data_IF_751622629982
#
_entry.id   IF_751622629982
#
_cell.length_a   1.000
_cell.length_b   1.000
_cell.length_c   1.000
_cell.angle_alpha   90.00
_cell.angle_beta   90.00
_cell.angle_gamma   90.00
#
_symmetry.space_group_name_H-M   'P 1'
#
loop_
_entity.id
_entity.type
_entity.pdbx_description
1 polymer ?
#
# COMPACT_ATOMS: atom_id res chain seq x y z
N UNK A 1 8.00 -23.27 -9.67
CA UNK A 1 8.27 -23.08 -11.19
C UNK A 1 7.73 -22.12 -11.90
N UNK A 2 6.15 -21.91 -11.14
CA UNK A 2 5.47 -20.94 -11.91
C UNK A 2 5.74 -19.07 -11.47
N UNK A 3 6.08 -19.06 -10.49
CA UNK A 3 6.46 -17.93 -9.85
C UNK A 3 7.83 -17.50 -9.79
N UNK A 4 9.10 -17.90 -10.21
CA UNK A 4 10.45 -17.98 -10.49
C UNK A 4 10.71 -16.68 -9.25
N UNK A 5 10.32 -15.66 -9.88
CA UNK A 5 10.87 -14.13 -9.03
C UNK A 5 10.60 -14.23 -7.72
N UNK A 6 9.40 -15.19 -6.92
CA UNK A 6 8.85 -14.54 -5.83
C UNK A 6 10.26 -14.47 -4.32
N UNK A 7 10.21 -13.61 -3.75
CA UNK A 7 11.26 -13.30 -2.75
C UNK A 7 10.63 -13.64 -1.30
N UNK A 8 9.29 -13.26 -1.08
CA UNK A 8 8.73 -13.24 0.41
C UNK A 8 7.69 -13.71 0.18
N UNK A 9 7.46 -15.02 1.47
CA UNK A 9 6.28 -15.82 1.92
C UNK A 9 5.85 -14.92 2.95
N UNK A 10 4.53 -14.62 3.61
CA UNK A 10 3.93 -14.48 4.62
C UNK A 10 2.60 -15.50 4.85
N UNK A 11 2.83 -15.47 6.26
CA UNK A 11 1.36 -15.81 6.78
C UNK A 11 0.38 -14.85 7.39
N UNK A 12 -0.57 -14.71 6.81
CA UNK A 12 -1.53 -13.18 7.29
C UNK A 12 -2.91 -13.72 7.32
N UNK A 13 -3.69 -15.02 7.25
CA UNK A 13 -5.02 -15.02 7.94
C UNK A 13 -5.08 -16.96 7.38
N UNK A 14 -6.74 -16.63 7.33
CA UNK A 14 -7.52 -16.13 7.30
C UNK A 14 -7.93 -15.40 8.58
N UNK A 15 -6.87 -16.05 9.95
CA UNK A 15 -7.47 -15.67 11.39
C UNK A 15 -5.80 -14.93 11.99
N UNK A 16 -5.83 -14.61 13.06
CA UNK A 16 -4.63 -14.35 13.37
C UNK A 16 -3.85 -15.58 13.55
N UNK A 17 -2.15 -15.44 12.92
CA UNK A 17 -0.95 -16.37 12.81
C UNK A 17 -1.13 -17.06 13.91
N UNK A 18 -0.96 -16.41 14.87
CA UNK A 18 -0.47 -16.56 16.32
C UNK A 18 -1.61 -16.91 17.58
N UNK A 19 -2.78 -16.72 16.91
CA UNK A 19 -3.88 -17.68 17.74
C UNK A 19 -3.61 -19.10 17.14
N UNK A 20 -2.82 -20.07 16.06
CA UNK A 20 -2.45 -21.14 15.62
C UNK A 20 -1.05 -21.19 15.47
N UNK A 21 -0.33 -21.40 16.27
CA UNK A 21 0.92 -21.27 16.68
C UNK A 21 1.29 -22.77 15.93
N UNK A 22 1.18 -23.86 16.86
CA UNK A 22 1.58 -24.97 15.76
C UNK A 22 1.57 -24.99 14.61
N UNK A 23 0.19 -24.77 14.05
CA UNK A 23 0.57 -25.04 12.23
C UNK A 23 1.32 -23.69 11.60
N UNK A 24 1.90 -22.78 12.36
CA UNK A 24 2.49 -21.40 11.71
C UNK A 24 3.68 -22.25 11.24
N UNK A 25 4.25 -22.57 12.77
CA UNK A 25 5.39 -22.78 12.92
C UNK A 25 5.85 -24.09 12.54
N UNK A 26 5.01 -25.21 11.88
CA UNK A 26 4.97 -26.54 11.72
C UNK A 26 5.49 -25.92 9.83
N UNK A 27 4.65 -25.27 9.25
CA UNK A 27 5.02 -24.62 7.56
C UNK A 27 6.17 -23.73 7.52
N UNK A 28 6.42 -22.84 8.79
CA UNK A 28 7.67 -22.10 8.31
C UNK A 28 8.95 -23.53 8.73
N UNK A 29 9.04 -24.27 9.70
CA UNK A 29 10.09 -25.20 9.18
C UNK A 29 10.22 -26.24 8.20
N UNK A 30 8.99 -26.29 7.90
CA UNK A 30 9.16 -26.54 6.12
C UNK A 30 9.36 -25.88 5.73
N UNK A 31 9.20 -24.39 5.00
CA UNK A 31 9.55 -23.97 4.21
C UNK A 31 11.26 -23.44 4.13
N UNK A 32 11.45 -23.25 5.97
CA UNK A 32 13.12 -22.80 5.79
C UNK A 32 14.03 -23.90 5.50
N UNK A 33 13.11 -25.21 5.22
CA UNK A 33 14.18 -26.90 4.76
C UNK A 33 14.16 -26.71 3.43
N UNK A 34 12.88 -26.41 2.59
CA UNK A 34 12.25 -26.57 1.33
C UNK A 34 13.05 -25.27 0.26
N UNK A 35 12.87 -23.85 1.29
CA UNK A 35 13.38 -22.84 0.57
C UNK A 35 13.78 -21.87 0.68
N UNK A 36 15.03 -22.24 1.50
CA UNK A 36 16.09 -21.15 2.55
C UNK A 36 15.87 -19.92 2.39
N UNK A 37 16.03 -19.54 0.83
CA UNK A 37 15.94 -18.44 0.04
C UNK A 37 15.32 -18.00 0.27
N UNK A 38 14.00 -17.81 0.48
CA UNK A 38 12.84 -17.30 0.95
C UNK A 38 12.53 -16.22 2.06
N UNK A 39 12.69 -15.48 2.00
CA UNK A 39 12.35 -14.52 3.41
C UNK A 39 11.18 -14.58 3.81
N UNK A 40 10.65 -15.42 5.18
CA UNK A 40 9.67 -15.36 5.92
C UNK A 40 9.03 -14.04 6.54
N UNK A 41 7.86 -14.29 6.42
CA UNK A 41 7.05 -12.95 7.34
C UNK A 41 5.55 -13.43 7.53
N UNK A 42 5.40 -12.57 8.79
CA UNK A 42 3.73 -13.30 9.38
C UNK A 42 3.21 -11.77 9.86
N UNK A 43 1.97 -11.42 9.74
CA UNK A 43 0.62 -10.81 9.82
C UNK A 43 0.00 -10.97 11.12
N UNK A 44 0.14 -10.42 12.20
CA UNK A 44 -0.66 -10.44 13.70
C UNK A 44 -1.50 -9.46 14.16
N UNK A 45 -2.21 -9.26 14.73
CA UNK A 45 -3.01 -8.45 15.46
C UNK A 45 -2.46 -7.88 16.66
N UNK A 46 -0.98 -8.76 16.96
CA UNK A 46 0.24 -8.60 18.42
C UNK A 46 -0.46 -9.25 19.27
N UNK A 47 -1.94 -10.01 19.68
CA UNK A 47 -1.98 -10.06 21.18
C UNK A 47 -1.59 -11.28 21.76
N UNK A 48 -1.25 -12.19 21.13
CA UNK A 48 -0.10 -13.50 21.30
C UNK A 48 1.48 -13.33 21.25
N UNK A 49 1.67 -11.86 20.33
CA UNK A 49 3.00 -12.08 20.07
C UNK A 49 4.15 -11.98 21.43
N UNK A 50 4.08 -11.20 22.26
CA UNK A 50 4.82 -11.61 23.15
C UNK A 50 5.51 -12.93 23.92
N UNK A 51 4.96 -13.82 23.65
CA UNK A 51 4.67 -15.12 24.05
C UNK A 51 5.55 -15.73 22.76
N UNK A 52 5.61 -15.65 21.39
CA UNK A 52 6.32 -16.09 20.67
C UNK A 52 7.21 -15.86 19.64
N UNK A 53 7.74 -14.38 20.23
CA UNK A 53 8.83 -13.90 19.37
C UNK A 53 10.23 -14.35 19.42
N UNK A 54 10.68 -15.22 20.79
CA UNK A 54 11.76 -16.20 20.30
C UNK A 54 11.33 -17.17 19.75
N UNK A 55 10.18 -17.70 19.31
CA UNK A 55 10.25 -18.67 17.84
C UNK A 55 10.36 -18.52 16.75
N UNK A 56 9.81 -16.97 16.70
CA UNK A 56 9.70 -16.32 15.42
C UNK A 56 11.32 -16.30 15.20
N UNK A 57 12.26 -15.87 16.10
CA UNK A 57 13.29 -15.45 15.90
C UNK A 57 14.32 -16.93 15.51
N UNK A 58 13.58 -18.13 16.11
CA UNK A 58 14.36 -19.23 15.81
C UNK A 58 14.05 -19.78 14.63
N UNK A 59 12.83 -18.87 13.69
CA UNK A 59 12.74 -19.61 12.43
C UNK A 59 12.95 -18.45 11.38
N UNK A 60 13.97 -17.47 11.99
CA UNK A 60 14.39 -16.70 11.10
C UNK A 60 13.77 -15.68 10.52
N UNK A 61 12.24 -15.79 10.89
CA UNK A 61 11.35 -14.25 10.19
C UNK A 61 12.11 -13.30 9.91
N UNK A 62 11.83 -12.57 9.00
CA UNK A 62 12.42 -11.37 8.37
C UNK A 62 12.05 -10.26 8.96
N UNK A 63 10.81 -10.46 8.88
CA UNK A 63 10.05 -8.99 9.03
C UNK A 63 8.70 -9.45 9.89
N UNK A 64 8.26 -8.80 10.82
CA UNK A 64 6.77 -9.23 11.35
C UNK A 64 6.11 -7.64 11.02
N UNK A 65 4.58 -7.70 10.47
CA UNK A 65 3.43 -6.61 10.83
C UNK A 65 2.60 -6.88 11.69
N UNK A 66 2.28 -6.05 12.14
CA UNK A 66 1.36 -6.11 13.56
C UNK A 66 0.35 -4.75 13.32
N UNK A 67 -1.15 -4.74 13.56
CA UNK A 67 -1.92 -4.04 13.33
C UNK A 67 -2.33 -3.55 14.53
N UNK A 68 -1.96 -1.93 14.38
CA UNK A 68 -2.10 -1.19 15.87
C UNK A 68 -3.06 -0.34 15.38
N UNK A 69 -4.32 -0.37 15.64
CA UNK A 69 -5.46 0.77 15.22
C UNK A 69 -5.57 1.73 16.12
N UNK A 70 -5.28 1.86 17.65
CA UNK A 70 -5.32 2.77 18.44
C UNK A 70 -4.31 2.54 19.98
N UNK A 71 -3.95 3.04 20.45
CA UNK A 71 -2.54 3.69 21.75
C UNK A 71 -3.45 3.73 23.06
N UNK A 72 -5.12 4.61 22.78
CA UNK A 72 -6.20 5.08 23.77
C UNK A 72 -7.11 3.70 23.96
N UNK A 73 -7.11 3.63 25.13
CA UNK A 73 -8.27 2.52 25.39
C UNK A 73 -9.51 3.13 24.57
N UNK A 74 -9.93 4.00 24.86
CA UNK A 74 -11.17 4.61 24.98
C UNK A 74 -11.77 4.44 23.49
N UNK A 75 -10.65 5.16 22.18
CA UNK A 75 -10.48 5.14 20.91
C UNK A 75 -10.76 3.51 20.95
N UNK A 76 -10.06 2.64 21.24
CA UNK A 76 -10.13 1.15 21.01
C UNK A 76 -11.24 0.20 21.00
N UNK A 77 -12.04 0.61 22.09
CA UNK A 77 -13.57 0.30 22.55
C UNK A 77 -14.60 0.80 21.88
N UNK A 78 -14.25 1.26 20.69
CA UNK A 78 -15.20 1.77 19.32
C UNK A 78 -14.87 0.92 18.21
N UNK A 79 -13.58 -0.01 18.22
CA UNK A 79 -12.74 -0.75 17.41
C UNK A 79 -13.20 -2.32 18.11
N UNK A 80 -12.65 -2.65 18.94
CA UNK A 80 -13.19 -4.18 19.14
C UNK A 80 -13.82 -4.52 20.48
N UNK A 81 -14.97 -5.30 20.08
CA UNK A 81 -15.82 -5.82 20.87
C UNK A 81 -15.77 -6.36 21.81
N UNK A 82 -14.20 -7.42 21.77
CA UNK A 82 -13.82 -8.33 22.59
C UNK A 82 -12.17 -8.61 21.94
N UNK A 83 -11.78 -9.26 22.95
CA UNK A 83 -10.53 -9.94 22.82
C UNK A 83 -10.93 -11.50 23.45
N UNK A 84 -10.21 -12.86 23.12
CA UNK A 84 -9.81 -13.80 23.66
C UNK A 84 -8.97 -14.13 24.06
N UNK A 85 -8.30 -13.49 25.80
CA UNK A 85 -7.41 -14.17 26.63
C UNK A 85 -7.75 -14.88 27.62
N UNK A 86 -6.60 -15.26 28.02
CA UNK A 86 -6.76 -16.68 28.84
C UNK A 86 -7.82 -17.44 28.98
N UNK A 87 -7.99 -18.09 27.96
CA UNK A 87 -9.55 -18.95 27.71
C UNK A 87 -10.64 -18.04 28.12
N UNK A 88 -10.93 -16.86 28.06
CA UNK A 88 -12.02 -15.93 28.31
C UNK A 88 -12.49 -14.94 27.44
N UNK A 89 -13.70 -14.76 27.08
CA UNK A 89 -14.31 -13.67 26.10
C UNK A 89 -13.68 -12.66 27.38
N UNK A 90 -12.53 -11.66 26.92
CA UNK A 90 -13.01 -9.93 27.93
C UNK A 90 -13.27 -9.14 26.85
N UNK A 91 -14.34 -8.24 27.35
CA UNK A 91 -14.97 -6.97 26.70
C UNK A 91 -14.93 -6.02 27.05
N UNK A 92 -15.30 -4.63 26.30
CA UNK A 92 -14.68 -3.02 26.70
C UNK A 92 -13.46 -2.95 27.49
N UNK A 93 -13.36 -1.75 27.90
CA UNK A 93 -12.16 -0.89 28.34
C UNK A 93 -10.87 -2.03 28.83
N UNK A 94 -11.17 -3.26 29.91
CA UNK A 94 -10.30 -3.89 29.85
C UNK A 94 -9.84 -4.82 29.20
N UNK A 95 -10.63 -5.09 27.64
CA UNK A 95 -10.26 -6.22 27.20
C UNK A 95 -9.11 -5.27 25.90
N UNK A 96 -9.37 -4.50 25.58
CA UNK A 96 -9.04 -3.36 24.82
C UNK A 96 -7.25 -2.82 25.60
N UNK A 97 -7.63 -2.81 26.42
CA UNK A 97 -6.06 -2.03 27.32
C UNK A 97 -5.15 -3.52 26.97
N UNK A 98 -5.46 -4.52 27.68
CA UNK A 98 -4.63 -5.59 27.31
C UNK A 98 -4.29 -6.24 26.14
N UNK A 99 -5.09 -5.61 25.20
CA UNK A 99 -4.58 -5.83 23.58
C UNK A 99 -3.49 -5.03 23.25
N UNK A 100 -3.73 -3.58 24.06
CA UNK A 100 -2.69 -2.29 23.55
C UNK A 100 -1.18 -3.19 24.19
N UNK A 101 -1.36 -3.09 25.75
CA UNK A 101 -0.31 -3.63 26.39
C UNK A 101 0.57 -4.79 25.82
N UNK A 102 0.07 -5.89 25.07
CA UNK A 102 0.42 -7.32 24.84
C UNK A 102 0.70 -6.62 23.50
N UNK A 103 0.58 -5.91 22.53
CA UNK A 103 1.18 -4.98 21.38
C UNK A 103 2.17 -4.45 21.06
N UNK A 104 2.04 -3.26 22.06
CA UNK A 104 3.34 -2.46 22.78
C UNK A 104 4.33 -3.18 22.99
N UNK A 105 4.15 -4.42 24.00
CA UNK A 105 5.32 -4.92 24.65
C UNK A 105 5.87 -5.72 23.50
N UNK A 106 4.70 -6.74 22.54
CA UNK A 106 5.56 -7.51 21.79
C UNK A 106 6.11 -6.52 20.14
N UNK A 107 5.99 -5.50 20.19
CA UNK A 107 6.53 -4.25 19.55
C UNK A 107 8.03 -4.66 19.72
N UNK A 108 8.58 -4.27 20.91
CA UNK A 108 9.33 -3.91 22.12
C UNK A 108 10.38 -5.54 21.94
N UNK A 109 9.78 -6.26 21.83
CA UNK A 109 10.59 -7.30 21.87
C UNK A 109 11.08 -7.99 20.93
N UNK A 110 10.26 -7.58 19.88
CA UNK A 110 10.80 -7.62 18.28
C UNK A 110 11.94 -6.48 17.95
N UNK A 111 11.50 -5.56 18.02
CA UNK A 111 13.04 -5.02 17.84
C UNK A 111 14.15 -5.24 18.66
N UNK A 112 14.09 -5.38 20.06
CA UNK A 112 15.00 -5.70 20.94
C UNK A 112 15.99 -6.62 20.46
N UNK A 113 14.66 -7.77 19.46
CA UNK A 113 15.84 -8.54 18.57
C UNK A 113 16.09 -8.99 17.27
N UNK A 114 16.36 -7.21 16.53
CA UNK A 114 16.26 -6.84 15.72
C UNK A 114 15.38 -7.01 14.34
N UNK A 115 14.15 -8.26 14.49
CA UNK A 115 13.07 -8.16 13.70
C UNK A 115 12.53 -6.87 13.37
N UNK A 116 12.55 -6.59 11.96
CA UNK A 116 12.36 -5.40 11.21
C UNK A 116 10.82 -5.66 11.43
N UNK A 117 10.43 -4.67 11.80
CA UNK A 117 8.56 -4.68 12.46
C UNK A 117 7.91 -3.55 11.33
N UNK A 118 6.84 -3.86 10.63
CA UNK A 118 5.75 -2.75 9.95
C UNK A 118 4.73 -2.78 10.86
N UNK A 119 3.99 -1.55 11.10
CA UNK A 119 2.86 -1.36 11.70
C UNK A 119 1.50 -1.41 10.55
N UNK A 120 0.91 -1.85 11.10
CA UNK A 120 -0.64 -1.65 9.92
C UNK A 120 -1.67 -0.58 11.07
N UNK A 121 -2.07 -0.07 10.37
CA UNK A 121 -3.52 0.91 10.89
C UNK A 121 -4.31 1.05 10.11
N UNK A 122 -5.87 0.75 10.30
CA UNK A 122 -7.39 1.40 9.70
C UNK A 122 -7.00 2.56 9.61
N UNK A 123 -7.61 3.57 8.79
CA UNK A 123 -8.00 4.78 9.36
C UNK A 123 -9.67 4.90 9.33
N UNK A 124 -10.23 5.30 10.38
CA UNK A 124 -11.70 5.18 10.55
C UNK A 124 -12.07 6.62 11.15
N UNK A 125 -13.03 6.89 9.67
CA UNK A 125 -13.01 8.23 10.01
C UNK A 125 -14.12 8.54 11.60
N UNK A 126 -13.58 9.51 12.16
CA UNK A 126 -14.96 9.87 13.50
C UNK A 126 -14.17 9.18 14.64
N UNK A 127 -13.37 7.71 14.54
CA UNK A 127 -13.08 7.06 14.84
C UNK A 127 -11.36 7.31 15.84
N UNK A 128 -10.78 7.03 14.78
CA UNK A 128 -9.32 7.09 15.07
C UNK A 128 -8.64 8.08 14.33
N UNK A 129 -9.80 8.75 13.01
CA UNK A 129 -8.54 9.80 12.23
C UNK A 129 -7.74 10.67 12.89
N UNK A 130 -7.96 11.27 13.93
CA UNK A 130 -6.95 12.23 14.73
C UNK A 130 -6.09 11.42 15.41
N UNK A 131 -6.54 10.34 16.09
CA UNK A 131 -5.63 9.33 16.82
C UNK A 131 -4.38 8.71 16.69
N UNK A 132 -4.86 8.94 15.27
CA UNK A 132 -3.45 7.73 14.48
C UNK A 132 -1.66 8.82 14.00
N UNK A 133 -2.27 9.88 14.52
CA UNK A 133 -1.00 10.56 14.71
C UNK A 133 -0.36 10.30 15.73
N UNK A 134 -0.82 9.86 16.95
CA UNK A 134 -0.29 9.70 18.68
C UNK A 134 0.35 8.19 18.05
N UNK A 135 -0.76 7.29 17.56
CA UNK A 135 -0.03 6.26 17.03
C UNK A 135 1.42 5.67 16.24
N UNK A 136 1.22 6.60 15.15
CA UNK A 136 2.53 6.91 14.32
C UNK A 136 3.40 7.14 15.04
N UNK A 137 3.16 7.99 16.01
CA UNK A 137 4.31 8.62 16.69
C UNK A 137 4.86 7.69 17.61
N UNK A 138 3.97 7.22 18.49
CA UNK A 138 4.01 5.84 19.87
C UNK A 138 4.98 4.89 19.09
N UNK A 139 4.86 4.54 17.55
CA UNK A 139 5.50 3.14 17.24
C UNK A 139 6.60 3.17 16.31
N UNK A 140 6.59 4.64 16.26
CA UNK A 140 8.53 4.93 15.84
C UNK A 140 9.21 5.05 16.99
N UNK A 141 8.54 5.77 18.33
CA UNK A 141 9.34 5.54 19.08
C UNK A 141 9.72 4.40 19.31
N UNK A 142 9.23 3.41 19.58
CA UNK A 142 9.69 2.20 20.23
C UNK A 142 10.37 1.14 18.80
N UNK A 143 10.25 1.97 17.80
CA UNK A 143 11.35 1.02 16.93
C UNK A 143 10.46 0.41 15.78
N UNK A 144 9.96 0.43 15.53
CA UNK A 144 8.82 -0.02 14.40
C UNK A 144 9.30 0.95 13.00
N UNK A 145 9.84 0.02 11.98
CA UNK A 145 11.01 0.31 10.94
C UNK A 145 9.85 1.50 9.61
N UNK A 146 8.38 0.98 9.73
CA UNK A 146 7.62 0.65 8.26
C UNK A 146 6.14 1.35 9.08
N UNK A 147 5.41 2.46 8.85
CA UNK A 147 3.93 2.59 9.16
C UNK A 147 2.68 2.66 7.77
N UNK A 148 2.01 1.53 7.91
CA UNK A 148 0.90 1.09 6.66
C UNK A 148 -0.31 1.90 7.35
N UNK A 149 -0.32 3.19 7.39
CA UNK A 149 -2.09 3.69 6.77
C UNK A 149 -2.91 3.18 6.22
N UNK A 150 -3.99 2.84 5.96
CA UNK A 150 -4.75 1.63 5.04
C UNK A 150 -6.25 2.11 5.36
N UNK A 151 -6.80 2.59 4.42
CA UNK A 151 -8.54 3.08 4.55
C UNK A 151 -9.21 1.89 4.85
N UNK A 152 -10.23 2.42 5.62
CA UNK A 152 -11.15 1.55 6.08
C UNK A 152 -11.73 1.20 4.29
N UNK A 153 -12.33 -0.42 4.67
CA UNK A 153 -12.95 -1.13 3.52
C UNK A 153 -14.41 -1.03 4.53
N UNK A 154 -15.33 -0.20 3.18
CA UNK A 154 -16.51 0.15 4.37
C UNK A 154 -18.13 -0.52 2.90
N UNK A 155 -17.13 -1.32 2.28
CA UNK A 155 -18.40 -2.06 1.69
C UNK A 155 -18.99 -2.82 2.34
N UNK A 156 -20.47 -2.99 1.57
CA UNK A 156 -21.29 -3.73 2.82
C UNK A 156 -21.31 -5.23 2.25
N UNK A 157 -20.70 -5.94 0.94
CA UNK A 157 -20.41 -6.76 0.49
C UNK A 157 -19.37 -7.98 1.58
N UNK A 158 -18.52 -6.71 1.49
CA UNK A 158 -17.62 -7.67 2.54
C UNK A 158 -17.74 -8.11 3.77
N UNK A 159 -18.93 -7.85 4.53
CA UNK A 159 -19.58 -8.25 5.47
C UNK A 159 -18.76 -8.08 7.33
N UNK A 160 -17.81 -6.78 6.84
CA UNK A 160 -17.23 -6.37 7.79
C UNK A 160 -18.25 -5.28 8.82
N UNK A 161 -18.00 -5.26 10.26
CA UNK A 161 -18.79 -4.34 11.31
C UNK A 161 -19.03 -3.14 10.95
N UNK A 162 -17.62 -2.34 10.14
CA UNK A 162 -18.31 -1.04 9.97
C UNK A 162 -19.11 -1.03 8.87
N UNK A 163 -18.49 -1.98 7.53
CA UNK A 163 -19.25 -2.00 6.17
C UNK A 163 -20.71 -2.27 6.79
N UNK A 164 -21.06 -3.40 7.23
CA UNK A 164 -22.23 -3.18 7.55
C UNK A 164 -23.32 -2.72 8.46
N UNK A 165 -22.55 -1.71 9.19
CA UNK A 165 -23.03 -0.34 10.03
C UNK A 165 -23.18 0.75 9.13
N UNK A 166 -22.84 0.84 7.94
CA UNK A 166 -22.28 1.99 7.17
C UNK A 166 -21.85 3.16 7.02
N UNK A 167 -20.60 2.85 8.00
CA UNK A 167 -19.37 3.37 8.04
C UNK A 167 -18.77 3.67 6.86
N UNK A 168 -18.53 4.84 6.49
CA UNK A 168 -18.16 5.84 5.14
C UNK A 168 -17.03 4.86 5.68
N UNK A 169 -15.76 4.88 4.95
CA UNK A 169 -14.54 4.58 4.43
C UNK A 169 -13.68 6.28 4.10
N UNK A 170 -12.42 6.52 4.21
CA UNK A 170 -11.96 8.19 4.44
C UNK A 170 -11.64 7.91 3.02
N UNK A 171 -11.48 9.62 2.37
CA UNK A 171 -11.35 10.20 1.34
C UNK A 171 -9.59 9.38 0.59
N UNK A 172 -9.69 10.11 -0.39
CA UNK A 172 -7.80 9.71 -0.84
C UNK A 172 -7.34 11.04 -0.35
N UNK A 173 -7.51 11.98 -0.60
CA UNK A 173 -7.28 13.44 0.51
C UNK A 173 -6.98 12.86 2.06
N UNK A 174 -7.90 12.64 2.46
CA UNK A 174 -8.18 12.35 4.13
C UNK A 174 -7.25 11.69 4.30
N UNK A 175 -6.91 10.25 3.52
CA UNK A 175 -5.92 9.60 3.99
C UNK A 175 -4.59 9.96 3.39
N UNK A 176 -4.36 10.68 2.44
CA UNK A 176 -2.79 11.30 2.10
C UNK A 176 -2.65 12.42 3.03
N UNK A 177 -3.37 13.12 3.20
CA UNK A 177 -3.23 14.18 4.66
C UNK A 177 -2.37 13.68 5.66
N UNK A 178 -3.27 12.79 6.13
CA UNK A 178 -3.09 11.72 7.34
C UNK A 178 -1.84 10.51 7.35
N UNK A 179 -1.36 10.23 6.34
CA UNK A 179 -0.14 9.78 5.86
C UNK A 179 1.22 11.03 5.57
N UNK A 180 0.63 11.89 5.14
CA UNK A 180 2.06 13.19 5.30
C UNK A 180 2.12 13.72 6.24
N UNK A 181 1.00 14.34 7.56
CA UNK A 181 1.21 14.29 8.52
C UNK A 181 1.75 13.35 9.94
N UNK A 182 1.95 12.20 9.22
CA UNK A 182 2.96 11.04 10.34
C UNK A 182 3.83 11.03 9.18
N UNK A 183 4.02 10.91 7.95
CA UNK A 183 5.67 10.93 7.26
C UNK A 183 6.51 11.74 8.06
N UNK A 184 6.42 12.32 8.25
CA UNK A 184 7.13 13.72 8.35
C UNK A 184 8.96 13.04 9.58
N UNK A 185 8.28 12.09 10.62
CA UNK A 185 8.26 10.98 11.48
C UNK A 185 8.81 9.44 11.13
N UNK A 186 8.35 9.11 10.28
CA UNK A 186 8.08 7.70 10.01
C UNK A 186 8.38 7.53 9.01
N UNK A 187 8.94 5.95 8.29
CA UNK A 187 8.79 5.79 6.91
C UNK A 187 7.49 5.40 6.83
N UNK A 188 6.48 5.65 5.63
CA UNK A 188 5.34 5.55 5.53
C UNK A 188 5.08 4.88 4.25
N UNK A 189 4.49 3.82 3.97
CA UNK A 189 4.11 2.36 2.58
C UNK A 189 2.58 3.55 2.20
N UNK A 190 2.67 3.50 1.09
CA UNK A 190 1.77 4.05 0.38
C UNK A 190 1.23 3.14 -1.04
N UNK A 191 1.96 1.72 -1.44
CA UNK A 191 1.61 0.94 -2.18
C UNK A 191 0.82 0.11 -1.96
N UNK A 192 -0.38 0.11 -0.67
CA UNK A 192 -0.56 -1.11 -0.24
C UNK A 192 -2.03 -1.11 -1.27
N UNK A 193 -1.98 -2.37 -1.34
CA UNK A 193 -2.91 -3.08 -2.27
C UNK A 193 -4.17 -3.60 -0.91
N UNK A 194 -4.13 -3.59 0.46
CA UNK A 194 -4.59 -4.32 0.89
C UNK A 194 -4.91 -5.80 0.55
N UNK A 195 -4.15 -6.69 0.22
CA UNK A 195 -4.39 -7.84 -0.53
C UNK A 195 -4.65 -8.78 0.91
N UNK A 196 -5.62 -9.91 0.05
CA UNK A 196 -6.18 -11.19 0.55
C UNK A 196 -5.25 -12.01 1.16
N UNK A 197 -5.44 -12.44 2.02
CA UNK A 197 -4.62 -13.51 2.61
C UNK A 197 -3.67 -14.35 1.68
N UNK A 198 -4.66 -15.10 0.55
CA UNK A 198 -4.50 -15.78 -0.34
C UNK A 198 -4.23 -15.11 -1.68
N UNK A 199 -3.33 -14.38 -1.63
CA UNK A 199 -2.93 -13.99 -2.69
C UNK A 199 -1.41 -14.23 -2.92
N UNK A 200 -1.27 -14.29 -3.97
CA UNK A 200 -0.30 -14.80 -4.63
C UNK A 200 0.19 -14.42 -6.01
N UNK A 201 1.35 -13.72 -6.33
CA UNK A 201 1.79 -13.03 -7.43
C UNK A 201 2.89 -11.70 -6.96
N UNK A 202 2.68 -10.69 -7.60
CA UNK A 202 3.35 -9.31 -7.53
C UNK A 202 2.35 -8.65 -7.44
N UNK A 203 2.44 -7.21 -6.97
CA UNK A 203 1.46 -6.03 -6.33
C UNK A 203 0.68 -5.75 -7.83
N UNK A 204 -0.80 -6.17 -7.81
CA UNK A 204 -1.37 -5.93 -8.83
C UNK A 204 -1.58 -6.81 -9.92
N UNK A 205 -0.46 -7.73 -9.62
CA UNK A 205 -0.99 -9.29 -10.94
C UNK A 205 -1.40 -10.48 -9.72
N UNK A 206 -2.35 -10.27 -9.08
CA UNK A 206 -2.51 -11.28 -8.22
C UNK A 206 -3.22 -12.85 -8.98
N UNK A 207 -2.86 -13.76 -8.65
CA UNK A 207 -2.53 -15.26 -9.34
C UNK A 207 -2.77 -15.97 -8.63
N UNK A 208 -3.69 -15.75 -7.54
CA UNK A 208 -4.38 -16.63 -6.30
C UNK A 208 -5.28 -17.45 -6.67
N UNK A 209 -5.87 -17.08 -7.87
CA UNK A 209 -6.81 -18.55 -8.82
C UNK A 209 -6.03 -19.23 -9.57
N UNK A 210 -5.00 -19.52 -9.96
CA UNK A 210 -3.85 -20.57 -10.28
C UNK A 210 -3.25 -21.36 -9.52
N UNK A 211 -3.70 -21.16 -7.93
CA UNK A 211 -3.45 -21.74 -6.83
C UNK A 211 -4.63 -22.14 -5.93
N UNK A 212 -5.47 -22.34 -6.77
CA UNK A 212 -6.50 -23.11 -5.63
C UNK A 212 -6.39 -24.45 -5.15
N UNK A 213 -7.19 -24.83 -3.91
CA UNK A 213 -6.47 -26.12 -3.09
C UNK A 213 -6.92 -27.72 -4.02
N UNK A 214 -7.47 -27.61 -5.21
CA UNK A 214 -8.19 -28.27 -5.76
C UNK A 214 -6.58 -28.44 -6.95
N UNK A 215 -6.14 -27.25 -7.58
CA UNK A 215 -4.91 -27.23 -8.31
C UNK A 215 -3.99 -27.44 -7.73
N UNK A 216 -4.06 -27.22 -6.68
CA UNK A 216 -2.28 -27.79 -5.91
C UNK A 216 -2.34 -29.45 -5.85
N UNK A 217 -3.54 -30.24 -5.21
CA UNK A 217 -3.57 -30.87 -5.00
C UNK A 217 -3.70 -32.01 -6.19
N UNK A 218 -3.50 -31.77 -7.49
CA UNK A 218 -3.65 -32.11 -8.42
C UNK A 218 -1.89 -31.93 -9.63
N UNK A 219 -1.65 -30.46 -8.76
CA UNK A 219 -0.27 -30.38 -9.22
C UNK A 219 1.17 -30.99 -9.35
N UNK A 220 1.61 -31.68 -10.35
CA UNK A 220 2.69 -32.72 -10.49
C UNK A 220 3.65 -31.25 -10.67
N UNK A 221 4.51 -31.57 -9.88
CA UNK A 221 5.88 -30.66 -9.47
C UNK A 221 6.89 -31.18 -9.70
N UNK A 222 8.01 -30.86 -10.70
CA UNK A 222 9.04 -31.33 -10.63
C UNK A 222 10.22 -30.26 -10.20
N UNK A 223 10.55 -30.59 -8.57
CA UNK A 223 11.09 -29.46 -7.59
C UNK A 223 12.60 -29.63 -8.36
N UNK A 224 13.18 -30.18 -8.49
CA UNK A 224 14.81 -30.29 -9.63
C UNK A 224 14.56 -29.03 -10.32
N UNK A 225 13.57 -28.80 -11.43
CA UNK A 225 14.26 -27.86 -12.29
C UNK A 225 13.14 -26.90 -12.19
N UNK A 226 12.42 -27.12 -11.36
CA UNK A 226 11.77 -25.49 -10.57
C UNK A 226 12.79 -25.07 -9.63
N UNK A 227 13.72 -25.21 -9.14
CA UNK A 227 14.63 -24.84 -8.33
C UNK A 227 15.98 -24.47 -9.13
N UNK A 228 16.56 -25.19 -10.76
CA UNK A 228 17.20 -24.30 -11.40
C UNK A 228 16.52 -23.26 -12.10
N UNK A 229 15.29 -23.61 -12.65
CA UNK A 229 14.78 -22.50 -13.04
C UNK A 229 14.35 -20.89 -11.98
N UNK A 230 14.15 -21.17 -10.76
CA UNK A 230 14.62 -20.16 -9.93
C UNK A 230 15.99 -19.63 -9.30
N UNK A 231 16.54 -20.48 -9.55
CA UNK A 231 18.33 -20.27 -9.83
C UNK A 231 18.86 -19.38 -10.49
N UNK A 232 18.26 -19.71 -11.68
CA UNK A 232 19.07 -18.62 -13.13
C UNK A 232 17.89 -16.73 -13.16
N UNK A 233 16.42 -17.43 -12.76
CA UNK A 233 15.78 -15.57 -12.32
C UNK A 233 16.41 -14.75 -11.77
N UNK A 234 16.83 -15.24 -10.66
CA UNK A 234 17.24 -14.86 -9.14
C UNK A 234 18.39 -14.23 -9.52
N UNK A 235 19.81 -14.52 -10.47
CA UNK A 235 20.73 -14.13 -11.23
C UNK A 235 20.36 -12.75 -11.79
N UNK A 236 19.58 -13.30 -12.54
CA UNK A 236 19.11 -11.93 -13.56
C UNK A 236 18.57 -10.78 -12.91
N UNK A 237 17.72 -11.33 -11.65
CA UNK A 237 17.26 -9.82 -11.39
C UNK A 237 18.43 -8.96 -10.37
N UNK A 238 18.94 -10.17 -9.35
CA UNK A 238 20.32 -9.40 -8.76
C UNK A 238 21.16 -8.90 -9.67
N UNK A 239 21.64 -9.43 -11.25
CA UNK A 239 22.97 -7.85 -11.96
C UNK A 239 21.30 -6.68 -12.90
N UNK A 240 20.03 -7.37 -12.97
CA UNK A 240 19.22 -5.95 -13.10
C UNK A 240 19.57 -4.88 -11.97
N UNK A 241 19.45 -5.26 -10.67
CA UNK A 241 19.68 -4.66 -9.53
C UNK A 241 20.21 -3.58 -9.58
N UNK A 242 21.85 -4.62 -9.16
CA UNK A 242 23.11 -4.08 -9.35
C UNK A 242 23.18 -2.78 -10.46
N UNK A 243 22.44 -3.59 -11.41
CA UNK A 243 23.04 -2.17 -12.86
C UNK A 243 22.02 -0.79 -12.19
N UNK A 244 20.55 -1.03 -11.90
CA UNK A 244 19.76 -0.09 -11.32
C UNK A 244 20.58 0.60 -10.10
N UNK A 245 21.06 0.05 -9.46
CA UNK A 245 21.78 0.74 -8.61
C UNK A 245 23.13 1.07 -8.72
N UNK A 246 24.25 1.08 -9.59
CA UNK A 246 24.75 1.62 -10.41
C UNK A 246 24.53 2.77 -11.00
N UNK A 247 23.47 2.62 -11.78
CA UNK A 247 22.45 3.56 -12.48
C UNK A 247 21.88 5.03 -12.22
N UNK A 248 22.23 4.42 -9.94
CA UNK A 248 21.26 6.05 -9.28
C UNK A 248 22.75 6.58 -8.98
N UNK A 249 22.48 7.39 -9.51
CA UNK A 249 23.42 9.09 -9.04
C UNK A 249 22.99 8.80 -7.72
N UNK A 250 24.40 9.02 -6.73
CA UNK A 250 23.74 9.33 -4.94
C UNK A 250 23.07 10.31 -5.00
N UNK A 251 21.96 10.57 -4.74
CA UNK A 251 20.61 10.90 -4.00
C UNK A 251 21.23 11.08 -2.33
N UNK A 252 22.35 12.26 -2.10
CA UNK A 252 22.84 12.48 -0.53
C UNK A 252 21.02 12.39 0.10
N UNK A 253 21.52 11.15 0.93
CA UNK A 253 20.16 11.75 2.05
C UNK A 253 20.06 12.47 2.70
N UNK A 254 19.81 13.74 2.19
CA UNK A 254 20.14 14.83 3.26
C UNK A 254 19.23 14.88 4.57
N UNK A 255 19.92 14.94 5.70
CA UNK A 255 18.81 14.60 7.34
C UNK A 255 17.48 15.96 7.06
N UNK A 256 16.54 15.50 7.73
CA UNK A 256 15.98 15.88 7.80
C UNK A 256 16.09 17.21 8.74
N UNK A 257 16.79 17.99 8.69
CA UNK A 257 17.07 18.98 9.66
C UNK A 257 17.13 20.13 8.57
N UNK A 258 16.42 20.56 7.97
CA UNK A 258 16.23 21.98 7.04
C UNK A 258 15.00 22.51 6.67
N UNK A 259 14.22 23.18 7.69
CA UNK A 259 13.66 24.66 7.22
C UNK A 259 12.86 24.63 5.56
N UNK A 260 11.58 25.46 6.33
CA UNK A 260 10.59 25.40 5.08
C UNK A 260 11.06 26.34 3.99
N UNK A 261 11.99 25.44 2.71
CA UNK A 261 12.27 26.26 1.60
C UNK A 261 10.62 26.35 1.00
N UNK A 262 10.50 27.71 1.06
CA UNK A 262 9.54 28.05 -0.39
C UNK A 262 9.39 27.23 -1.41
N UNK A 263 9.26 26.20 -1.48
CA UNK A 263 9.09 25.50 -3.19
C UNK A 263 8.41 26.74 -4.25
N UNK A 264 9.22 26.69 -4.99
CA UNK A 264 8.57 27.75 -5.88
C UNK A 264 7.42 27.11 -6.65
N UNK A 265 7.33 26.12 -6.79
CA UNK A 265 6.01 25.08 -7.28
C UNK A 265 5.14 24.31 -6.59
N UNK A 266 4.01 24.11 -6.45
CA UNK A 266 3.42 22.91 -5.50
C UNK A 266 3.27 21.75 -6.03
N UNK A 267 3.29 20.70 -5.64
CA UNK A 267 3.20 19.21 -5.77
C UNK A 267 1.98 18.83 -6.85
N UNK A 268 2.35 17.94 -7.90
CA UNK A 268 0.92 17.68 -8.47
C UNK A 268 0.89 16.19 -8.14
N UNK A 269 -0.35 15.54 -8.22
CA UNK A 269 -0.84 14.21 -8.27
C UNK A 269 -1.37 14.02 -9.69
N UNK A 270 -0.75 12.84 -10.85
CA UNK A 270 -1.34 12.87 -11.66
C UNK A 270 -1.21 11.23 -11.89
N UNK A 271 -2.16 10.70 -12.87
CA UNK A 271 -2.57 9.28 -12.68
C UNK A 271 -1.75 8.89 -13.94
N UNK A 272 -1.33 7.10 -13.63
CA UNK A 272 -0.64 7.03 -14.67
C UNK A 272 -1.51 5.44 -15.29
N UNK A 273 -1.90 5.42 -16.53
CA UNK A 273 -2.41 3.99 -16.93
C UNK A 273 -1.51 3.05 -17.32
N UNK A 274 -0.92 1.92 -16.52
CA UNK A 274 0.00 1.00 -16.90
C UNK A 274 -0.62 -0.47 -16.59
N UNK A 275 -0.04 -1.36 -18.08
CA UNK A 275 0.22 -2.69 -17.26
C UNK A 275 1.19 -3.72 -16.46
N UNK A 276 1.78 -2.63 -16.29
CA UNK A 276 3.66 -2.77 -15.83
C UNK A 276 4.45 -2.60 -16.91
N UNK A 277 5.71 -3.17 -16.29
CA UNK A 277 7.10 -2.79 -17.18
C UNK A 277 7.29 -1.41 -16.88
N UNK A 278 6.61 -0.35 -15.91
CA UNK A 278 7.50 0.76 -15.82
C UNK A 278 7.17 1.76 -16.86
N UNK A 279 6.74 1.54 -17.63
CA UNK A 279 6.21 2.35 -18.45
C UNK A 279 4.61 2.74 -19.12
N UNK A 280 4.19 3.65 -20.00
CA UNK A 280 2.73 4.27 -19.94
C UNK A 280 2.69 3.32 -21.39
N UNK A 281 1.72 2.16 -20.90
CA UNK A 281 1.19 1.26 -22.43
C UNK A 281 0.05 0.86 -22.26
N UNK A 282 -1.40 1.25 -21.52
CA UNK A 282 -2.36 0.75 -21.40
C UNK A 282 -3.23 2.13 -21.66
N UNK A 283 -4.25 1.84 -22.47
CA UNK A 283 -4.97 2.43 -23.00
C UNK A 283 -6.24 2.77 -21.75
N UNK A 284 -6.67 4.15 -21.55
CA UNK A 284 -7.50 5.04 -20.66
C UNK A 284 -8.81 4.33 -20.75
N UNK A 285 -9.76 3.46 -21.67
CA UNK A 285 -10.95 2.59 -21.95
C UNK A 285 -10.87 1.05 -20.88
N UNK A 286 -9.08 0.66 -21.54
CA UNK A 286 -8.96 -0.79 -20.83
C UNK A 286 -8.41 -0.64 -19.46
N UNK A 287 -8.08 0.33 -18.95
CA UNK A 287 -7.38 0.30 -17.56
C UNK A 287 -8.38 0.19 -16.41
N UNK A 288 -8.05 -0.82 -15.46
CA UNK A 288 -8.84 -1.55 -14.39
C UNK A 288 -8.47 -0.67 -13.40
N UNK A 289 -7.27 0.25 -13.19
CA UNK A 289 -6.78 0.57 -12.72
C UNK A 289 -5.41 1.81 -12.75
N UNK A 290 -6.12 2.87 -11.79
CA UNK A 290 -4.42 3.65 -12.28
C UNK A 290 -3.34 3.93 -11.24
N UNK A 291 -1.98 4.46 -11.61
CA UNK A 291 -0.93 4.02 -10.49
C UNK A 291 -1.24 6.08 -10.51
N UNK A 292 -0.68 6.08 -9.42
CA UNK A 292 -0.72 7.99 -8.82
C UNK A 292 0.91 8.24 -8.70
N UNK A 293 0.89 9.29 -8.79
CA UNK A 293 2.45 9.77 -8.99
C UNK A 293 2.33 10.97 -8.22
N UNK A 294 3.09 11.79 -7.96
CA UNK A 294 3.07 13.17 -7.17
C UNK A 294 4.33 13.74 -7.98
N UNK A 295 4.55 14.41 -8.60
CA UNK A 295 5.77 15.47 -9.29
C UNK A 295 5.85 16.24 -8.43
N UNK A 296 7.16 16.76 -8.03
CA UNK A 296 7.70 18.48 -7.37
C UNK A 296 8.47 18.58 -7.87
N UNK A 297 9.28 19.72 -7.80
CA UNK A 297 10.62 20.56 -7.94
C UNK A 297 12.00 19.41 -7.45
N UNK A 298 11.10 18.24 -6.00
CA UNK A 298 12.52 17.44 -5.72
C UNK A 298 12.34 16.16 -6.05
N UNK A 299 11.02 16.08 -7.24
CA UNK A 299 11.47 14.91 -8.37
C UNK A 299 10.10 13.92 -8.30
N UNK A 300 9.89 12.69 -8.53
CA UNK A 300 8.70 12.13 -8.88
C UNK A 300 8.73 10.97 -7.82
N UNK A 301 7.26 10.66 -6.99
CA UNK A 301 7.25 10.01 -6.12
C UNK A 301 6.10 9.21 -6.40
N UNK A 302 6.21 7.80 -6.12
CA UNK A 302 4.51 7.07 -6.19
C UNK A 302 3.98 7.05 -4.97
N UNK A 303 2.24 7.00 -5.23
CA UNK A 303 1.94 7.80 -4.06
C UNK A 303 1.04 6.31 -3.40
N UNK A 304 0.33 5.96 -5.06
CA UNK A 304 -0.64 4.83 -4.94
C UNK A 304 -1.28 4.61 -6.40
N UNK A 305 -2.48 3.83 -5.65
CA UNK A 305 -3.34 2.97 -6.66
C UNK A 305 -4.73 3.11 -6.52
N UNK A 306 -5.76 3.62 -7.49
CA UNK A 306 -7.12 3.54 -7.24
C UNK A 306 -7.54 2.61 -8.51
N UNK A 307 -8.20 2.42 -8.46
CA UNK A 307 -9.27 0.94 -9.07
C UNK A 307 -10.49 1.34 -9.65
N UNK A 308 -10.73 1.52 -10.85
CA UNK A 308 -11.31 2.19 -11.64
C UNK A 308 -12.31 0.89 -12.80
N UNK A 309 -13.62 1.16 -13.04
CA UNK A 309 -14.36 -0.03 -13.81
C UNK A 309 -13.47 0.21 -14.89
N UNK A 310 -13.69 -1.01 -16.24
CA UNK A 310 -13.42 -0.65 -17.24
C UNK A 310 -14.53 -0.55 -18.24
N UNK A 311 -14.25 0.57 -19.06
CA UNK A 311 -15.27 1.30 -19.44
C UNK A 311 -14.84 0.80 -20.96
N UNK A 312 -14.41 0.12 -21.61
CA UNK A 312 -14.63 -0.47 -23.00
C UNK A 312 -14.38 -1.99 -22.64
N UNK A 313 -15.74 -2.13 -23.11
CA UNK A 313 -16.87 -3.76 -23.40
C UNK A 313 -16.83 -3.58 -24.88
N UNK A 314 -16.17 -4.47 -25.60
CA UNK A 314 -16.23 -3.93 -26.70
C UNK A 314 -17.84 -4.35 -27.74
N UNK A 315 -19.10 -4.14 -27.77
CA UNK A 315 -20.03 -3.92 -28.39
C UNK A 315 -21.15 -3.55 -27.45
N UNK A 316 -21.95 -2.10 -28.07
CA UNK A 316 -23.35 -1.69 -28.11
C UNK A 316 -24.09 -1.69 -26.46
N UNK A 317 -23.62 -1.12 -25.73
CA UNK A 317 -24.03 -0.83 -24.14
C UNK A 317 -24.12 0.93 -23.90
N UNK A 318 -24.62 1.68 -24.35
CA UNK A 318 -23.70 2.96 -23.69
C UNK A 318 -24.33 3.45 -22.93
N UNK A 319 -25.14 2.68 -21.97
CA UNK A 319 -25.52 3.05 -20.86
C UNK A 319 -24.73 2.74 -19.23
N UNK A 320 -24.13 1.86 -19.60
CA UNK A 320 -22.98 1.38 -18.51
C UNK A 320 -22.01 2.19 -18.67
N UNK A 321 -21.69 1.99 -19.72
CA UNK A 321 -20.19 2.94 -20.09
C UNK A 321 -19.87 4.13 -19.97
N UNK A 322 -21.35 4.84 -19.31
CA UNK A 322 -21.42 6.49 -18.76
C UNK A 322 -20.97 6.70 -17.36
N UNK A 323 -22.01 5.75 -16.78
CA UNK A 323 -21.64 5.45 -15.17
C UNK A 323 -20.54 5.02 -14.97
N UNK A 324 -19.87 4.38 -15.62
CA UNK A 324 -17.93 3.54 -15.62
C UNK A 324 -17.33 5.00 -15.34
N UNK A 325 -17.50 6.11 -16.87
CA UNK A 325 -17.01 7.49 -16.92
C UNK A 325 -16.90 8.47 -15.72
N UNK A 326 -18.15 8.46 -14.80
CA UNK A 326 -17.85 8.91 -13.61
C UNK A 326 -17.82 8.29 -13.01
N UNK A 327 -17.70 7.40 -12.53
CA UNK A 327 -16.89 6.51 -11.81
C UNK A 327 -15.36 6.95 -11.47
N UNK A 328 -14.95 6.50 -13.22
CA UNK A 328 -13.86 6.65 -13.23
C UNK A 328 -13.17 8.34 -12.94
N UNK A 329 -14.12 9.25 -13.27
CA UNK A 329 -13.54 10.69 -12.67
C UNK A 329 -13.75 11.00 -11.56
N UNK A 330 -14.21 10.27 -10.88
CA UNK A 330 -14.49 10.66 -9.13
C UNK A 330 -12.98 9.75 -8.78
N UNK A 331 -13.03 8.04 -9.37
CA UNK A 331 -11.78 7.92 -8.94
C UNK A 331 -10.12 8.86 -9.30
N UNK A 332 -10.11 9.32 -10.29
CA UNK A 332 -8.90 10.26 -10.57
C UNK A 332 -9.36 11.84 -10.04
N UNK A 333 -10.60 12.10 -8.69
CA UNK A 333 -10.75 13.47 -8.31
C UNK A 333 -9.34 13.43 -7.47
N UNK A 334 -8.98 14.67 -7.33
CA UNK A 334 -7.68 15.71 -6.92
C UNK A 334 -6.06 14.95 -7.76
N UNK A 335 -6.27 14.56 -8.92
CA UNK A 335 -5.34 14.15 -10.04
C UNK A 335 -5.10 15.84 -10.95
N UNK A 336 -4.08 16.31 -11.19
CA UNK A 336 -4.67 17.39 -12.27
C UNK A 336 -4.30 16.71 -13.79
N UNK A 337 -3.66 16.00 -13.91
CA UNK A 337 -3.06 15.10 -15.09
C UNK A 337 -3.43 13.50 -15.25
N UNK A 338 -4.12 12.96 -16.14
CA UNK A 338 -4.02 11.23 -16.57
C UNK A 338 -3.20 11.07 -17.54
N UNK A 339 -1.97 10.05 -17.63
CA UNK A 339 -1.25 9.55 -18.77
C UNK A 339 -1.60 8.50 -19.04
N UNK A 340 -2.23 8.31 -20.17
CA UNK A 340 -2.30 6.97 -20.69
C UNK A 340 -1.72 6.80 -22.09
N UNK A 341 -1.43 5.60 -22.46
CA UNK A 341 -0.78 5.21 -23.92
C UNK A 341 -1.83 6.19 -25.05
N UNK A 342 -3.48 5.71 -25.02
CA UNK A 342 -4.51 6.32 -26.21
C UNK A 342 -5.65 6.71 -24.97
N UNK A 343 -5.95 8.05 -25.54
CA UNK A 343 -7.64 8.30 -24.46
C UNK A 343 -8.31 8.47 -26.00
N UNK A 344 -9.92 7.98 -25.67
CA UNK A 344 -10.68 8.33 -26.94
C UNK A 344 -11.09 9.99 -26.06
N UNK A 345 -11.69 10.36 -27.55
CA UNK A 345 -12.37 11.25 -27.90
C UNK A 345 -12.88 12.14 -27.18
N UNK A 346 -13.94 10.79 -26.94
CA UNK A 346 -15.05 11.15 -25.37
C UNK A 346 -14.70 11.41 -23.80
N UNK A 347 -13.71 10.60 -23.79
CA UNK A 347 -13.15 9.71 -21.97
C UNK A 347 -12.04 11.82 -21.97
N UNK A 348 -11.53 12.20 -23.37
CA UNK A 348 -10.31 13.10 -22.46
C UNK A 348 -11.59 14.33 -23.15
N UNK A 349 -12.40 14.80 -23.77
CA UNK A 349 -13.59 15.96 -23.35
C UNK A 349 -13.80 16.06 -21.64
N UNK A 350 -14.03 15.13 -21.19
CA UNK A 350 -15.24 15.01 -19.90
C UNK A 350 -13.49 14.62 -18.76
N UNK A 351 -12.92 14.51 -18.93
CA UNK A 351 -11.57 14.66 -18.44
C UNK A 351 -11.21 16.09 -17.93
N UNK A 352 -11.12 17.02 -19.20
CA UNK A 352 -10.59 18.25 -19.53
C UNK A 352 -12.18 19.52 -18.48
N UNK A 353 -13.42 18.52 -19.07
CA UNK A 353 -14.36 19.28 -17.95
C UNK A 353 -14.21 19.15 -16.76
N UNK A 354 -13.56 18.33 -16.48
CA UNK A 354 -13.53 17.67 -14.54
C UNK A 354 -12.02 18.12 -14.52
N UNK A 355 -11.55 19.65 -15.13
CA UNK A 355 -10.34 19.58 -14.80
C UNK A 355 -9.18 18.89 -15.00
N UNK A 356 -8.73 17.42 -15.38
CA UNK A 356 -7.70 16.28 -15.39
C UNK A 356 -7.58 16.76 -16.30
N UNK A 357 -6.14 17.01 -16.99
CA UNK A 357 -5.35 17.11 -18.55
C UNK A 357 -5.40 15.88 -18.64
N UNK A 358 -5.86 15.07 -19.75
CA UNK A 358 -5.70 14.00 -20.45
C UNK A 358 -4.44 13.93 -21.35
N UNK A 359 -3.70 12.87 -21.57
CA UNK A 359 -2.42 13.12 -22.24
C UNK A 359 -2.39 11.46 -22.67
N UNK A 360 -2.35 12.20 -23.48
CA UNK A 360 -1.51 10.62 -24.90
C UNK A 360 -0.65 10.59 -25.52
N UNK A 361 0.25 11.82 -25.42
CA UNK A 361 2.04 11.96 -26.17
C UNK A 361 3.12 10.97 -25.39
N UNK A 362 3.30 10.53 -24.42
CA UNK A 362 4.17 9.99 -23.43
C UNK A 362 4.08 8.10 -23.38
N UNK A 363 3.59 7.40 -24.53
CA UNK A 363 3.36 6.25 -25.04
C UNK A 363 4.43 5.61 -25.01
N UNK A 364 4.93 4.39 -24.51
CA UNK A 364 5.60 3.73 -24.16
C UNK A 364 6.78 4.45 -23.74
N UNK A 365 6.73 5.67 -23.05
CA UNK A 365 7.77 6.32 -22.11
C UNK A 365 7.62 5.68 -20.68
N UNK A 366 8.96 5.58 -20.03
CA UNK A 366 9.28 5.51 -18.55
C UNK A 366 8.59 6.51 -17.59
N UNK A 367 7.67 6.13 -16.88
CA UNK A 367 6.36 6.43 -16.15
C UNK A 367 7.61 7.60 -15.46
N UNK A 368 8.40 7.47 -14.76
CA UNK A 368 9.07 8.92 -13.89
C UNK A 368 9.27 9.81 -15.09
N UNK A 369 9.89 9.82 -16.31
CA UNK A 369 10.49 10.70 -16.98
C UNK A 369 9.30 11.31 -17.61
N UNK A 370 8.20 10.67 -17.84
CA UNK A 370 7.18 11.21 -18.29
C UNK A 370 6.48 12.12 -17.84
N UNK A 371 6.07 11.20 -16.32
CA UNK A 371 5.12 12.84 -15.43
C UNK A 371 6.12 13.46 -14.80
N UNK A 372 7.08 13.99 -14.85
CA UNK A 372 8.29 14.87 -14.85
C UNK A 372 8.31 15.92 -15.91
N UNK A 373 7.97 15.08 -17.17
CA UNK A 373 7.84 16.31 -18.28
C UNK A 373 6.34 16.75 -18.23
N UNK A 374 5.37 15.99 -17.99
CA UNK A 374 4.42 16.91 -18.28
C UNK A 374 4.50 17.88 -17.06
N UNK A 375 5.08 17.67 -15.72
CA UNK A 375 5.17 18.97 -14.44
C UNK A 375 5.60 19.82 -14.70
N UNK A 376 6.79 19.71 -15.57
CA UNK A 376 7.73 20.53 -16.59
C UNK A 376 7.10 21.52 -17.57
N UNK A 377 5.80 21.15 -18.30
CA UNK A 377 4.68 21.47 -19.18
C UNK A 377 4.13 22.71 -18.31
N UNK A 378 3.18 21.82 -17.05
CA UNK A 378 2.42 22.50 -16.44
C UNK A 378 3.33 24.28 -15.85
N UNK A 379 4.64 23.98 -15.34
CA UNK A 379 5.30 25.38 -15.16
C UNK A 379 5.33 26.24 -16.21
N UNK A 380 5.87 25.70 -17.24
CA UNK A 380 6.12 26.44 -18.79
C UNK A 380 5.32 27.10 -19.05
N UNK A 381 4.00 26.39 -18.82
CA UNK A 381 2.75 27.05 -19.23
C UNK A 381 1.89 27.89 -18.39
N UNK A 382 2.63 27.88 -16.86
CA UNK A 382 2.35 29.21 -16.15
C UNK A 382 0.75 28.65 -15.35
N UNK A 383 0.76 27.42 -15.28
CA UNK A 383 -0.39 26.74 -14.22
C UNK A 383 0.25 26.15 -13.09
N UNK A 384 1.46 26.22 -12.32
CA UNK A 384 1.90 26.43 -11.41
C UNK A 384 2.63 27.32 -10.74
N UNK A 385 2.19 28.55 -11.49
CA UNK A 385 2.67 30.42 -11.41
C UNK A 385 1.76 30.23 -9.60
N UNK A 386 2.42 30.55 -9.06
CA UNK A 386 2.01 31.02 -7.35
C UNK A 386 1.44 30.33 -6.41
N UNK A 387 1.67 30.54 -4.76
CA UNK A 387 1.00 30.47 -4.09
C UNK A 387 0.58 31.69 -3.62
N UNK A 388 -0.87 31.89 -4.45
CA UNK A 388 -1.49 33.50 -4.50
C UNK A 388 -2.74 33.17 -3.11
N UNK A 389 -1.98 32.98 -1.83
CA UNK A 389 -2.49 33.13 -0.59
C UNK A 389 -1.20 33.77 0.45
N UNK A 390 -0.28 34.48 0.10
CA UNK A 390 0.18 35.01 0.85
C UNK A 390 0.51 36.67 0.38
N UNK A 391 -0.43 37.08 0.37
CA UNK A 391 0.01 39.21 0.93
C UNK A 391 -1.82 39.40 -0.10
N UNK A 392 -1.62 40.52 0.52
CA UNK A 392 -3.08 41.37 0.43
C UNK A 392 -3.92 41.23 1.46
N UNK A 393 -3.98 41.93 2.27
CA UNK A 393 -3.87 43.02 2.82
C UNK A 393 -3.88 43.62 4.33
N UNK A 394 -2.46 43.71 4.97
CA UNK A 394 -2.49 44.60 6.26
C UNK A 394 -2.12 45.97 5.75
N UNK A 395 -3.42 46.87 5.80
CA UNK A 395 -3.01 48.25 6.18
C UNK A 395 -4.58 49.05 6.23
N UNK A 396 -4.95 49.61 7.16
CA UNK A 396 -5.92 50.79 7.49
C UNK A 396 -6.76 49.91 8.77
#
# INVERSE_FOLDING_TARGET
ANIPQMTVLGIAGPGDPLANPERMFATFRMLSEQAPDIKLCVSTNGLMLPEYVDELVRHRIDHVTVTINCVDPEVGTKIYPWIFWNHRRIKGRKGVQILIEQQQKGLEMLVDRGILVKVNSVLIPGVNDKHLKEVSRTVKDKGAFLHNVMPLIAEVEHGTFYGVMGQRGPTHAELNTLQDSCAGDMNMMRHCRQCRADAVGLLGEDRGAEFTLDKIESMQIDYRAAMEKRARVRVAIEKMRATKEAAKTPVNIVSLESSAVRRKYRPVSMAVATNGGGIINQHFGHAKEFLIYEASPDGVRFIGHRQAGQYCFGSDTCGESDAVMVETIRTLEGCEAVLCSKIGYEPWRRLEEAGIQPDGEHAMAPIEDAVMAVYQEMIDNGKLDDDVTAGVNASA
#
